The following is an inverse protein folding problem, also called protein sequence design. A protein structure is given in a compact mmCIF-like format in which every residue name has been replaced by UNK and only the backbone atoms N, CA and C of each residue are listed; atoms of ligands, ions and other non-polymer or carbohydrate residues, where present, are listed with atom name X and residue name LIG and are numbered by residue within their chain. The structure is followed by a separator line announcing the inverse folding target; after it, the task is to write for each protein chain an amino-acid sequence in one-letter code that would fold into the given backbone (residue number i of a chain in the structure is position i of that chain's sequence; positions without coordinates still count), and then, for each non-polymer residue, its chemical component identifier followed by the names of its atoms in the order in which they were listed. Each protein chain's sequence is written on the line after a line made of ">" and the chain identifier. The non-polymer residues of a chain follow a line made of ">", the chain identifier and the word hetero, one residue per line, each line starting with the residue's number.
data_IF_313905442772
#
_entry.id   IF_313905442772
#
_cell.length_a   1.000
_cell.length_b   1.000
_cell.length_c   1.000
_cell.angle_alpha   90.00
_cell.angle_beta   90.00
_cell.angle_gamma   90.00
#
_symmetry.space_group_name_H-M   'P 1'
#
loop_
_entity.id
_entity.type
_entity.pdbx_description
1 polymer ?
#
# COMPACT_ATOMS: atom_id res chain seq x y z
N UNK A 1 35.64 -57.80 9.04
CA UNK A 1 35.06 -56.91 10.30
C UNK A 1 35.74 -55.64 9.85
N UNK A 2 35.39 -54.53 8.94
CA UNK A 2 34.71 -53.54 9.30
C UNK A 2 35.09 -52.72 10.30
N UNK A 3 35.44 -51.13 9.33
CA UNK A 3 36.10 -49.71 9.40
C UNK A 3 36.18 -49.07 10.59
N UNK A 4 36.85 -47.90 10.97
CA UNK A 4 37.60 -47.13 9.61
C UNK A 4 38.75 -46.20 10.10
N UNK A 5 39.07 -45.81 9.27
CA UNK A 5 40.34 -44.80 8.70
C UNK A 5 38.96 -43.48 8.61
N UNK A 6 39.22 -43.04 9.84
CA UNK A 6 38.95 -41.17 10.00
C UNK A 6 40.18 -40.80 9.32
N UNK A 7 40.95 -40.50 8.58
CA UNK A 7 42.13 -39.17 7.93
C UNK A 7 41.04 -38.36 7.39
N UNK A 8 40.58 -36.71 7.91
CA UNK A 8 41.34 -35.82 6.89
C UNK A 8 39.84 -35.52 6.86
N UNK A 9 39.47 -34.60 8.05
CA UNK A 9 38.73 -33.15 7.26
C UNK A 9 38.30 -32.15 8.47
N UNK A 10 39.44 -31.68 8.75
CA UNK A 10 39.93 -30.38 9.83
C UNK A 10 40.11 -28.93 8.76
N UNK A 11 40.47 -28.87 7.54
CA UNK A 11 40.97 -27.59 7.08
C UNK A 11 39.93 -27.15 5.74
N UNK A 12 39.08 -26.91 6.27
CA UNK A 12 38.32 -25.62 5.49
C UNK A 12 36.92 -24.43 6.04
N UNK A 13 37.85 -24.28 7.80
CA UNK A 13 36.72 -23.08 8.37
C UNK A 13 37.76 -21.70 8.08
N UNK A 14 38.95 -21.27 7.69
CA UNK A 14 39.67 -20.70 8.12
C UNK A 14 39.16 -19.35 6.22
N UNK A 15 37.80 -18.77 6.30
CA UNK A 15 37.32 -17.62 5.30
C UNK A 15 37.09 -16.73 5.32
N UNK A 16 36.61 -16.59 6.64
CA UNK A 16 34.97 -15.35 7.12
C UNK A 16 35.53 -14.40 7.65
N UNK A 17 37.38 -14.10 7.43
CA UNK A 17 37.58 -13.00 8.95
C UNK A 17 38.34 -11.81 8.07
N UNK A 18 37.64 -11.70 6.57
CA UNK A 18 38.08 -10.28 5.64
C UNK A 18 37.06 -9.59 5.48
N UNK A 19 36.06 -9.36 5.68
CA UNK A 19 35.06 -8.71 5.43
C UNK A 19 35.22 -7.29 6.29
N UNK A 20 35.75 -6.43 5.71
CA UNK A 20 36.15 -4.98 6.37
C UNK A 20 34.35 -4.15 6.17
N UNK A 21 34.59 -3.54 7.38
CA UNK A 21 32.65 -3.22 7.70
C UNK A 21 32.58 -1.98 6.73
N UNK A 22 31.69 -2.81 5.92
CA UNK A 22 30.94 -1.82 4.96
C UNK A 22 30.07 -1.07 5.82
N UNK A 23 30.16 0.25 5.91
CA UNK A 23 29.72 1.04 6.40
C UNK A 23 28.27 0.69 6.26
N UNK A 24 27.02 1.01 7.09
CA UNK A 24 26.33 0.99 6.76
C UNK A 24 25.47 1.93 5.60
N UNK A 25 24.91 1.74 4.67
CA UNK A 25 24.68 2.13 3.59
C UNK A 25 23.31 3.58 4.15
N UNK A 26 23.75 4.98 3.69
CA UNK A 26 22.57 5.41 4.54
C UNK A 26 21.28 5.30 4.04
N UNK A 27 20.70 5.30 4.88
CA UNK A 27 18.50 4.81 5.12
C UNK A 27 18.67 5.29 3.60
N UNK A 28 18.38 4.80 2.32
CA UNK A 28 17.88 5.78 1.46
C UNK A 28 16.52 6.50 2.32
N UNK A 29 16.95 8.13 1.51
CA UNK A 29 15.99 8.72 1.89
C UNK A 29 14.74 8.89 1.40
N UNK A 30 13.60 8.99 1.77
CA UNK A 30 12.42 8.48 1.71
C UNK A 30 12.12 9.79 0.46
N UNK A 31 12.20 9.08 -1.04
CA UNK A 31 11.87 9.55 -1.74
C UNK A 31 10.28 9.71 -1.47
N UNK A 32 9.83 11.07 -1.70
CA UNK A 32 8.16 11.11 -1.41
C UNK A 32 8.24 11.24 -2.89
N UNK A 33 7.28 9.83 -3.16
CA UNK A 33 6.62 9.82 -4.38
C UNK A 33 5.17 9.84 -3.97
N UNK A 34 4.46 9.98 -4.72
CA UNK A 34 2.75 9.98 -4.24
C UNK A 34 2.48 8.62 -4.36
N UNK A 35 2.04 8.89 -3.02
CA UNK A 35 1.50 7.12 -2.47
C UNK A 35 0.61 6.42 -3.63
N UNK A 36 -0.01 7.38 -4.44
CA UNK A 36 -0.66 6.66 -5.52
C UNK A 36 0.14 5.94 -6.80
N UNK A 37 1.53 6.15 -6.78
CA UNK A 37 2.92 5.70 -7.48
C UNK A 37 3.31 4.19 -6.94
N UNK A 38 3.29 3.29 -7.28
CA UNK A 38 4.12 2.38 -7.50
C UNK A 38 5.67 2.75 -7.96
N UNK A 39 6.79 2.57 -6.87
CA UNK A 39 7.96 2.29 -7.42
C UNK A 39 8.75 1.65 -8.20
N UNK A 40 8.46 -0.06 -7.99
CA UNK A 40 8.70 -1.14 -9.10
C UNK A 40 7.55 -2.27 -8.51
N UNK A 41 7.98 -3.47 -9.15
CA UNK A 41 6.90 -4.89 -8.99
C UNK A 41 6.84 -4.97 -7.59
N UNK A 42 7.07 -5.00 -6.70
CA UNK A 42 7.23 -5.18 -4.97
C UNK A 42 6.62 -4.62 -5.00
N UNK A 43 6.62 -3.21 -4.64
CA UNK A 43 5.60 -1.82 -4.28
C UNK A 43 4.71 -2.75 -5.35
N UNK A 44 4.27 -2.30 -6.14
CA UNK A 44 3.21 -2.35 -6.75
C UNK A 44 2.68 -3.62 -5.88
N UNK A 45 3.03 -4.59 -5.72
CA UNK A 45 2.37 -5.96 -5.07
C UNK A 45 1.82 -5.27 -3.78
N UNK A 46 2.52 -4.93 -3.26
CA UNK A 46 2.22 -4.24 -1.20
C UNK A 46 1.22 -3.47 -1.48
N UNK A 47 1.10 -2.57 -2.35
CA UNK A 47 0.08 -1.67 -2.75
C UNK A 47 -1.32 -2.59 -3.30
N UNK A 48 -1.05 -3.20 -4.16
CA UNK A 48 -2.08 -4.06 -4.36
C UNK A 48 -2.94 -4.56 -2.81
N UNK A 49 -2.47 -5.22 -2.17
CA UNK A 49 -2.24 -5.88 -0.85
C UNK A 49 -3.15 -4.98 -0.21
N UNK A 50 -2.66 -3.77 -0.01
CA UNK A 50 -3.31 -2.79 0.86
C UNK A 50 -4.12 -2.53 0.16
N UNK A 51 -4.46 -2.15 -1.33
CA UNK A 51 -5.93 -1.41 -1.70
C UNK A 51 -6.73 -2.44 -1.42
N UNK A 52 -6.74 -4.05 -1.57
CA UNK A 52 -7.72 -5.01 -1.06
C UNK A 52 -7.99 -4.89 0.35
N UNK A 53 -7.25 -5.03 1.44
CA UNK A 53 -7.16 -4.25 2.97
C UNK A 53 -8.37 -3.20 2.71
N UNK A 54 -8.14 -2.11 2.23
CA UNK A 54 -8.82 -0.59 1.99
C UNK A 54 -10.74 -1.10 1.74
N UNK A 55 -10.38 -1.62 0.60
CA UNK A 55 -12.06 -2.10 0.40
C UNK A 55 -12.30 -3.08 0.77
N UNK A 56 -12.04 -4.07 1.86
CA UNK A 56 -12.48 -4.47 3.02
C UNK A 56 -12.93 -3.79 4.35
N UNK A 57 -12.24 -3.10 4.28
CA UNK A 57 -12.35 -1.69 5.89
C UNK A 57 -13.63 -1.02 5.52
N UNK A 58 -13.55 -0.60 3.97
CA UNK A 58 -14.37 -0.23 3.47
C UNK A 58 -15.81 -0.29 3.80
N UNK A 59 -15.92 -1.69 3.68
CA UNK A 59 -16.97 -2.28 3.48
C UNK A 59 -17.78 -2.81 5.14
N UNK A 60 -16.73 -3.23 5.67
CA UNK A 60 -17.46 -3.31 7.26
C UNK A 60 -17.49 -1.70 7.85
N UNK A 61 -17.24 -0.36 7.01
CA UNK A 61 -17.93 0.72 7.64
C UNK A 61 -19.57 0.65 7.37
N UNK A 62 -19.61 0.04 5.93
CA UNK A 62 -21.05 0.21 5.93
C UNK A 62 -20.72 0.81 4.18
N UNK A 63 -19.76 0.50 3.89
CA UNK A 63 -19.18 0.82 2.43
C UNK A 63 -20.16 -0.51 1.58
N UNK A 64 -20.67 -0.38 0.26
CA UNK A 64 -20.70 -1.13 -0.38
C UNK A 64 -19.85 -2.63 -0.76
N UNK A 65 -20.25 -3.78 -0.56
CA UNK A 65 -19.41 -4.75 -1.52
C UNK A 65 -19.17 -4.71 -2.43
N UNK A 66 -17.72 -4.01 -3.07
CA UNK A 66 -17.16 -3.93 -4.13
C UNK A 66 -16.51 -5.36 -5.08
N UNK A 67 -17.23 -5.43 -6.39
CA UNK A 67 -16.63 -6.12 -7.28
C UNK A 67 -15.19 -6.08 -7.92
N UNK A 68 -14.67 -7.31 -8.38
CA UNK A 68 -13.54 -7.10 -9.36
C UNK A 68 -13.51 -7.45 -11.14
N UNK A 69 -13.43 -6.58 -11.81
CA UNK A 69 -13.32 -7.15 -13.53
C UNK A 69 -11.91 -6.36 -13.53
N UNK A 70 -11.08 -7.38 -14.21
CA UNK A 70 -9.36 -7.47 -14.57
C UNK A 70 -8.96 -6.33 -13.24
N UNK A 71 -8.23 -5.65 -13.94
CA UNK A 71 -7.72 -4.67 -13.08
C UNK A 71 -8.91 -3.68 -12.01
N UNK A 72 -9.60 -3.77 -12.47
CA UNK A 72 -10.93 -2.69 -11.68
C UNK A 72 -11.43 -3.16 -10.69
N UNK A 73 -11.72 -2.44 -9.55
CA UNK A 73 -12.23 -2.55 -8.36
C UNK A 73 -13.41 -1.68 -8.81
N UNK A 74 -14.62 -2.16 -8.14
CA UNK A 74 -15.88 -1.07 -8.58
C UNK A 74 -17.47 -1.10 -7.17
N UNK A 75 -18.16 -0.24 -7.19
CA UNK A 75 -19.44 -0.41 -6.71
C UNK A 75 -20.07 -0.68 -7.53
N UNK A 76 -20.73 -2.11 -7.81
CA UNK A 76 -22.01 -2.25 -8.58
C UNK A 76 -23.05 -1.46 -8.56
N UNK A 77 -23.44 -1.11 -9.59
CA UNK A 77 -24.87 -0.39 -9.79
C UNK A 77 -26.29 -0.83 -9.34
N UNK A 78 -26.12 -2.37 -9.35
CA UNK A 78 -27.20 -2.83 -8.00
C UNK A 78 -27.43 -2.58 -7.01
N UNK A 79 -25.98 -2.22 -6.30
CA UNK A 79 -25.65 -2.33 -4.85
C UNK A 79 -26.52 -1.50 -4.11
N UNK A 80 -26.91 -1.70 -2.91
CA UNK A 80 -28.33 -0.94 -2.31
C UNK A 80 -27.37 0.40 -2.22
N UNK A 81 -28.09 1.69 -1.67
CA UNK A 81 -27.75 2.95 -1.08
C UNK A 81 -27.36 2.85 0.21
N UNK A 82 -25.96 3.03 0.85
CA UNK A 82 -26.19 2.69 1.91
C UNK A 82 -25.45 3.92 2.86
N UNK A 83 -25.52 5.26 2.30
CA UNK A 83 -24.74 5.97 2.66
C UNK A 83 -23.21 6.12 2.78
N UNK A 84 -23.11 5.54 2.04
CA UNK A 84 -21.44 5.87 1.77
C UNK A 84 -20.80 6.06 0.21
N UNK A 85 -20.24 6.65 0.11
CA UNK A 85 -19.75 6.75 -1.95
C UNK A 85 -19.72 5.45 -2.40
N UNK A 86 -20.22 5.49 -3.70
CA UNK A 86 -19.39 4.42 -4.62
C UNK A 86 -17.83 4.55 -4.65
N UNK A 87 -17.54 3.37 -5.47
CA UNK A 87 -16.07 3.43 -5.49
C UNK A 87 -15.43 3.04 -6.83
N UNK A 88 -14.51 3.72 -7.42
CA UNK A 88 -14.03 3.15 -8.56
C UNK A 88 -12.56 3.16 -8.98
N UNK A 89 -12.03 2.16 -8.84
CA UNK A 89 -10.24 2.38 -8.05
C UNK A 89 -9.95 0.85 -9.56
N UNK A 90 -8.94 1.68 -9.97
CA UNK A 90 -7.86 0.77 -10.90
C UNK A 90 -6.38 0.33 -10.38
N UNK A 91 -6.66 -0.58 -9.85
CA UNK A 91 -5.05 -1.49 -10.06
C UNK A 91 -3.99 -0.77 -10.39
N UNK A 92 -3.11 -0.51 -9.98
CA UNK A 92 -1.56 -0.09 -10.77
C UNK A 92 -1.18 -1.56 -12.13
N UNK A 93 -1.19 -1.02 -13.55
CA UNK A 93 -0.68 -1.72 -14.30
C UNK A 93 0.56 -1.76 -14.33
N UNK A 94 1.11 -2.98 -14.29
CA UNK A 94 2.73 -2.73 -14.19
C UNK A 94 3.86 -1.74 -15.15
N UNK A 95 3.23 -1.61 -16.19
CA UNK A 95 3.95 -0.24 -16.81
C UNK A 95 3.84 0.87 -16.97
N UNK A 96 2.83 1.22 -16.26
CA UNK A 96 2.51 2.68 -15.30
C UNK A 96 2.57 3.05 -14.18
N UNK A 97 2.50 2.08 -13.41
CA UNK A 97 2.72 1.86 -11.57
C UNK A 97 1.68 2.90 -11.26
N UNK A 98 1.06 2.83 -11.67
CA UNK A 98 -0.34 3.98 -10.92
C UNK A 98 -1.82 3.52 -10.71
N UNK A 99 -2.03 3.53 -9.49
CA UNK A 99 -3.40 3.43 -8.95
C UNK A 99 -4.02 5.08 -9.43
N UNK A 100 -5.31 4.43 -9.70
CA UNK A 100 -6.63 5.68 -10.29
C UNK A 100 -7.57 5.18 -8.62
N UNK A 101 -8.43 6.08 -8.02
CA UNK A 101 -9.12 6.39 -7.09
C UNK A 101 -10.03 7.40 -7.96
N UNK A 102 -11.13 7.01 -7.91
CA UNK A 102 -12.52 7.87 -7.86
C UNK A 102 -13.39 7.31 -7.09
N UNK A 103 -14.53 7.94 -6.20
CA UNK A 103 -15.38 8.03 -5.53
C UNK A 103 -16.57 9.26 -5.65
N UNK A 104 -18.17 8.64 -5.57
CA UNK A 104 -19.07 9.41 -6.03
C UNK A 104 -20.04 9.30 -4.85
N UNK A 105 -20.98 10.33 -4.20
CA UNK A 105 -21.51 10.68 -3.60
C UNK A 105 -22.95 10.65 -4.24
N UNK A 106 -23.93 9.36 -4.35
CA UNK A 106 -25.11 9.57 -5.44
C UNK A 106 -25.99 10.25 -4.47
N UNK A 107 -26.38 10.47 -3.38
CA UNK A 107 -27.37 10.87 -2.64
C UNK A 107 -26.92 12.47 -1.86
N UNK A 108 -25.97 13.16 -1.95
CA UNK A 108 -25.52 14.16 -1.48
C UNK A 108 -24.97 14.44 0.12
N UNK A 109 -25.57 13.65 0.96
CA UNK A 109 -24.94 13.65 2.19
C UNK A 109 -24.69 11.92 2.82
N UNK A 110 -23.36 11.85 1.97
CA UNK A 110 -22.67 10.89 2.08
C UNK A 110 -22.17 10.57 3.68
N UNK A 111 -22.08 9.83 4.02
CA UNK A 111 -21.59 9.58 5.80
C UNK A 111 -19.87 10.09 5.96
N UNK A 112 -19.23 10.18 4.34
CA UNK A 112 -17.51 10.19 4.81
C UNK A 112 -17.75 11.52 3.28
N UNK A 113 -16.66 12.33 2.99
CA UNK A 113 -16.76 13.16 1.71
C UNK A 113 -15.67 12.74 0.31
N UNK A 114 -16.33 12.61 -0.55
CA UNK A 114 -15.13 11.61 -1.56
C UNK A 114 -13.69 11.80 -1.57
N UNK A 115 -13.03 13.47 -0.74
CA UNK A 115 -11.83 13.95 -0.82
C UNK A 115 -11.55 12.98 0.38
N UNK A 116 -12.26 12.90 2.14
CA UNK A 116 -11.72 12.56 2.53
C UNK A 116 -11.40 11.30 2.73
N UNK A 117 -12.36 10.01 1.92
CA UNK A 117 -11.89 9.00 1.61
C UNK A 117 -10.92 8.39 0.51
N UNK A 118 -10.89 9.49 -0.54
CA UNK A 118 -9.35 9.69 -0.77
C UNK A 118 -8.09 9.80 -0.36
N UNK A 119 -7.70 10.65 1.07
CA UNK A 119 -6.96 10.31 1.85
C UNK A 119 -6.99 9.27 2.39
N UNK A 120 -7.86 8.96 2.79
CA UNK A 120 -7.85 7.72 3.56
C UNK A 120 -7.35 6.45 2.58
N UNK A 121 -7.80 6.52 1.60
CA UNK A 121 -7.46 5.49 0.76
C UNK A 121 -5.86 5.69 0.27
N UNK A 122 -5.16 6.75 0.09
CA UNK A 122 -3.47 7.09 0.41
C UNK A 122 -2.96 6.89 1.43
N UNK A 123 -3.63 6.77 2.31
CA UNK A 123 -2.93 6.29 3.42
C UNK A 123 -2.57 5.00 3.93
N UNK A 124 -3.61 3.97 3.26
CA UNK A 124 -3.59 2.82 2.71
C UNK A 124 -2.21 2.24 1.80
N UNK A 125 -2.22 3.23 0.98
CA UNK A 125 -1.51 2.79 -0.28
C UNK A 125 0.45 3.19 0.72
N UNK A 126 0.49 4.34 1.51
CA UNK A 126 1.45 4.87 2.08
C UNK A 126 1.93 3.46 3.20
N UNK A 127 0.91 2.98 3.36
CA UNK A 127 1.39 2.00 4.60
C UNK A 127 1.09 2.46 6.06
N UNK A 128 0.58 3.26 6.30
CA UNK A 128 -0.23 4.01 7.63
C UNK A 128 -1.65 4.36 7.36
N UNK A 129 -2.18 3.21 7.80
CA UNK A 129 -3.68 3.06 7.61
C UNK A 129 -4.37 3.94 8.59
N UNK A 130 -5.39 5.03 7.82
CA UNK A 130 -6.30 5.72 8.51
C UNK A 130 -7.26 5.18 8.70
N UNK A 131 -7.99 4.41 9.82
CA UNK A 131 -9.25 3.90 10.36
C UNK A 131 -10.68 4.58 9.96
N UNK A 132 -11.61 3.75 8.81
CA UNK A 132 -12.65 4.73 8.56
C UNK A 132 -13.93 3.89 9.77
N UNK A 133 -13.01 3.27 10.87
CA UNK A 133 -14.09 2.49 11.61
C UNK A 133 -14.68 3.66 12.82
N UNK A 134 -13.39 4.78 12.80
CA UNK A 134 -13.54 5.45 14.35
C UNK A 134 -13.41 6.68 13.87
N UNK A 135 -14.30 7.14 13.81
CA UNK A 135 -14.65 9.18 13.13
C UNK A 135 -13.95 9.63 13.85
N UNK A 136 -13.28 9.83 14.77
CA UNK A 136 -11.91 10.32 15.65
C UNK A 136 -10.30 10.27 14.95
N UNK A 137 -10.23 9.38 14.41
CA UNK A 137 -9.38 8.44 13.19
C UNK A 137 -9.50 9.22 12.62
N UNK A 138 -10.80 9.31 11.86
CA UNK A 138 -11.00 9.79 10.31
C UNK A 138 -10.38 11.50 10.45
N UNK A 139 -10.63 12.06 11.65
CA UNK A 139 -10.92 13.20 11.34
C UNK A 139 -9.09 13.77 11.64
N UNK A 140 -8.07 13.22 12.36
CA UNK A 140 -7.01 12.52 12.36
C UNK A 140 -6.75 12.87 11.36
N UNK A 141 -6.76 11.89 9.96
CA UNK A 141 -5.97 11.52 9.15
C UNK A 141 -5.01 12.58 8.53
N UNK A 142 -4.01 12.66 8.13
CA UNK A 142 -3.32 13.59 7.47
C UNK A 142 -2.70 12.95 6.14
N UNK A 143 -2.85 13.37 5.13
CA UNK A 143 -2.17 13.17 3.75
C UNK A 143 -0.82 12.84 4.00
N UNK A 144 -0.35 11.50 3.47
CA UNK A 144 0.58 11.15 3.41
C UNK A 144 1.89 12.49 3.12
N UNK A 145 2.55 13.21 3.13
CA UNK A 145 3.57 14.37 2.66
C UNK A 145 3.83 14.06 1.77
N UNK A 146 3.64 14.59 0.29
CA UNK A 146 4.51 15.08 -1.15
C UNK A 146 5.16 16.41 -0.94
N UNK A 147 6.34 15.70 -0.38
CA UNK A 147 7.80 17.05 -0.31
C UNK A 147 7.58 17.26 -1.69
N UNK A 148 6.92 18.71 -1.93
CA UNK A 148 7.34 19.23 -3.22
C UNK A 148 9.14 19.50 -3.44
N UNK A 149 9.75 19.37 -4.14
CA UNK A 149 11.01 20.07 -4.32
C UNK A 149 11.18 21.34 -3.99
N UNK A 150 12.17 22.01 -3.30
CA UNK A 150 11.94 23.69 -2.79
C UNK A 150 12.92 23.96 -4.15
N UNK A 151 12.36 25.20 -4.67
CA UNK A 151 13.25 26.11 -5.67
C UNK A 151 14.31 26.01 -5.32
N UNK A 152 15.53 26.04 -6.20
CA UNK A 152 16.88 26.28 -5.54
C UNK A 152 17.14 27.49 -5.93
N UNK A 153 17.93 27.77 -4.83
CA UNK A 153 18.39 29.20 -4.96
C UNK A 153 18.94 30.26 -6.34
#
# INVERSE_FOLDING_TARGET
>A
MRLPLMMGITLLLAGCAGQAPVAPAPPPEPMSSDPQQCLDRTDCTTKTSRTLMFVFDYAEAGGALVQRKGAWLFTPSAAKPSGWPSLKIRLADPPTGRFEFASQCPAGDCRISEGDLLKVYRSYLGGDPCSLLDPKALARCVEPVTLSPSPSP
#
